data_IF_186954849532
#
_entry.id   IF_186954849532
#
_cell.length_a   1.000
_cell.length_b   1.000
_cell.length_c   1.000
_cell.angle_alpha   90.00
_cell.angle_beta   90.00
_cell.angle_gamma   90.00
#
_symmetry.space_group_name_H-M   'P 1'
#
loop_
_entity.id
_entity.type
_entity.pdbx_description
1 polymer ?
#
# COMPACT_ATOMS: atom_id res chain seq x y z
N UNK A 1 -5.33 6.01 -19.13
CA UNK A 1 -6.33 6.89 -18.50
C UNK A 1 -6.70 6.71 -17.28
N UNK A 2 -5.71 6.42 -15.99
CA UNK A 2 -5.54 6.36 -14.39
C UNK A 2 -4.89 7.78 -14.30
N UNK A 3 -3.96 7.84 -14.82
CA UNK A 3 -2.72 8.83 -14.03
C UNK A 3 -3.73 10.40 -14.45
N UNK A 4 -4.17 9.72 -15.92
CA UNK A 4 -4.55 11.69 -16.73
C UNK A 4 -5.80 11.98 -15.66
N UNK A 5 -6.11 10.76 -15.79
CA UNK A 5 -7.88 11.48 -14.35
C UNK A 5 -7.31 11.82 -13.74
N UNK A 6 -6.41 11.30 -12.69
CA UNK A 6 -5.69 11.58 -11.25
C UNK A 6 -5.06 13.27 -11.08
N UNK A 7 -4.35 13.45 -12.18
CA UNK A 7 -3.92 14.53 -12.49
C UNK A 7 -5.46 15.56 -12.52
N UNK A 8 -5.86 15.31 -13.65
CA UNK A 8 -7.11 16.43 -13.89
C UNK A 8 -7.62 16.89 -12.36
N UNK A 9 -7.96 15.38 -11.43
CA UNK A 9 -9.05 15.66 -10.46
C UNK A 9 -8.09 16.84 -9.25
N UNK A 10 -6.82 15.88 -9.03
CA UNK A 10 -5.81 16.95 -8.43
C UNK A 10 -5.97 18.61 -8.66
N UNK A 11 -5.67 18.86 -9.90
CA UNK A 11 -5.88 20.39 -10.34
C UNK A 11 -7.03 21.22 -9.99
N UNK A 12 -7.99 20.35 -9.84
CA UNK A 12 -9.67 20.33 -10.16
C UNK A 12 -9.68 20.83 -8.43
N UNK A 13 -9.47 19.90 -7.93
CA UNK A 13 -9.92 20.12 -6.07
C UNK A 13 -9.16 21.03 -5.79
N UNK A 14 -8.10 21.13 -5.54
CA UNK A 14 -7.19 22.23 -6.16
C UNK A 14 -7.62 23.67 -5.55
N UNK A 15 -8.97 23.98 -6.08
CA UNK A 15 -9.88 25.05 -6.53
C UNK A 15 -10.71 25.55 -5.07
N UNK A 16 -10.92 24.10 -4.21
CA UNK A 16 -11.87 24.08 -3.22
C UNK A 16 -11.00 24.27 -2.04
N UNK A 17 -11.73 24.14 -0.59
CA UNK A 17 -11.07 24.36 0.54
C UNK A 17 -9.73 23.25 0.75
N UNK A 18 -8.96 23.98 1.21
CA UNK A 18 -7.25 23.14 1.41
C UNK A 18 -8.08 21.91 2.48
N UNK A 19 -7.38 20.44 2.45
CA UNK A 19 -6.89 19.79 2.86
C UNK A 19 -5.24 19.92 3.53
N UNK A 20 -4.92 19.56 4.39
CA UNK A 20 -3.36 19.53 5.14
C UNK A 20 -2.77 18.67 3.98
N UNK A 21 -3.28 17.85 3.44
CA UNK A 21 -2.55 16.38 2.54
C UNK A 21 -3.98 15.97 1.86
N UNK A 22 -3.69 16.39 -0.03
CA UNK A 22 -5.14 16.13 -0.80
C UNK A 22 -4.95 14.67 -1.43
N UNK A 23 -5.21 14.68 -2.70
CA UNK A 23 -4.83 13.85 -3.67
C UNK A 23 -3.59 13.57 -4.48
N UNK A 24 -2.66 12.29 -4.16
CA UNK A 24 -1.53 12.20 -4.48
C UNK A 24 0.05 11.36 -3.44
N UNK A 25 -1.25 11.21 -2.48
CA UNK A 25 -0.31 9.88 -1.36
C UNK A 25 -1.37 8.93 -0.92
N UNK A 26 -1.34 8.11 0.03
CA UNK A 26 -1.68 7.03 0.38
C UNK A 26 -3.08 7.12 1.05
N UNK A 27 -2.83 7.91 1.65
CA UNK A 27 -4.27 8.81 2.43
C UNK A 27 -4.51 10.04 2.66
N UNK A 28 -5.75 10.59 2.05
CA UNK A 28 -5.86 12.33 2.72
C UNK A 28 -5.69 12.24 3.90
N UNK A 29 -4.96 13.69 4.15
CA UNK A 29 -5.57 14.04 5.50
C UNK A 29 -6.46 15.59 5.72
N UNK A 30 -6.79 15.21 6.59
CA UNK A 30 -8.09 16.56 7.35
C UNK A 30 -6.51 17.12 9.20
N UNK A 31 -6.51 18.54 8.87
CA UNK A 31 -5.70 18.74 9.92
C UNK A 31 -6.65 19.13 11.17
N UNK A 32 -6.03 18.72 12.13
CA UNK A 32 -6.48 18.92 13.91
C UNK A 32 -6.77 20.53 13.78
N UNK A 33 -6.63 21.35 13.27
CA UNK A 33 -7.34 22.38 13.24
C UNK A 33 -8.20 22.64 12.50
N UNK A 34 -9.05 21.80 11.34
CA UNK A 34 -10.40 22.02 11.13
C UNK A 34 -11.17 20.49 11.91
N UNK A 35 -10.59 20.01 13.18
CA UNK A 35 -11.17 19.20 13.66
C UNK A 35 -11.30 19.28 15.06
N UNK A 36 -10.80 20.93 15.53
CA UNK A 36 -10.86 21.51 16.73
C UNK A 36 -10.25 20.43 17.90
N UNK A 37 -8.71 19.70 17.23
CA UNK A 37 -7.83 18.90 17.82
C UNK A 37 -6.52 19.56 17.69
N UNK A 38 -5.33 19.90 18.72
CA UNK A 38 -4.40 20.43 19.13
C UNK A 38 -3.25 19.06 18.13
N UNK A 39 -3.43 18.41 18.90
CA UNK A 39 -2.69 16.63 18.83
C UNK A 39 -2.45 15.57 17.64
N UNK A 40 -3.39 15.55 17.11
CA UNK A 40 -3.71 14.73 15.57
C UNK A 40 -4.40 15.15 14.43
N UNK A 41 -3.27 14.70 13.32
CA UNK A 41 -4.24 14.61 12.00
C UNK A 41 -5.40 13.45 11.86
N UNK A 42 -6.57 13.64 11.40
CA UNK A 42 -6.74 12.26 10.30
C UNK A 42 -6.47 11.66 9.10
N UNK A 43 -6.18 10.53 9.19
CA UNK A 43 -5.35 10.01 7.89
C UNK A 43 -7.13 9.07 7.19
N UNK A 44 -7.60 9.38 5.97
CA UNK A 44 -8.64 8.89 5.83
C UNK A 44 -8.17 8.59 4.06
N UNK A 45 -8.52 7.20 3.81
CA UNK A 45 -8.55 6.32 2.75
C UNK A 45 -9.60 5.72 2.20
N UNK A 46 -9.60 5.62 0.63
CA UNK A 46 -10.79 4.69 0.38
C UNK A 46 -10.41 3.58 -0.88
N UNK A 47 -10.89 2.22 -1.04
CA UNK A 47 -10.36 1.47 -1.71
C UNK A 47 -11.71 0.90 -2.22
N UNK A 48 -11.96 0.29 -3.40
CA UNK A 48 -12.89 -0.35 -3.91
C UNK A 48 -12.23 -1.45 -4.55
N UNK A 49 -13.04 -2.69 -4.37
CA UNK A 49 -12.58 -4.31 -4.38
C UNK A 49 -13.95 -4.92 -5.95
N UNK A 50 -13.82 -5.37 -6.89
CA UNK A 50 -14.71 -5.65 -7.56
C UNK A 50 -14.51 -6.93 -8.29
N UNK A 51 -15.13 -7.92 -7.99
CA UNK A 51 -15.37 -9.23 -8.58
C UNK A 51 -15.11 -9.62 -9.83
N UNK A 52 -13.73 -10.38 -10.59
CA UNK A 52 -13.75 -10.50 -11.78
C UNK A 52 -12.05 -9.70 -12.09
N UNK A 53 -11.68 -8.85 -10.68
CA UNK A 53 -10.34 -7.89 -11.21
C UNK A 53 -9.54 -7.96 -10.05
N UNK A 54 -10.23 -8.18 -8.80
CA UNK A 54 -9.29 -7.78 -8.03
C UNK A 54 -9.35 -9.00 -6.67
N UNK A 55 -10.84 -9.91 -7.33
CA UNK A 55 -10.48 -11.19 -6.65
C UNK A 55 -11.69 -12.09 -7.56
N UNK A 56 -12.10 -13.55 -7.73
CA UNK A 56 -12.64 -14.41 -7.79
C UNK A 56 -13.82 -15.28 -7.36
N UNK A 57 -14.86 -14.04 -7.19
CA UNK A 57 -15.57 -14.45 -5.89
C UNK A 57 -16.09 -16.19 -5.58
N UNK A 58 -15.89 -16.93 -6.91
CA UNK A 58 -16.51 -18.46 -6.81
C UNK A 58 -15.24 -19.02 -6.73
N UNK A 59 -13.95 -18.85 -6.67
CA UNK A 59 -12.87 -19.21 -5.80
C UNK A 59 -12.28 -19.45 -4.66
N UNK A 60 -12.69 -17.43 -4.23
CA UNK A 60 -11.80 -17.52 -2.97
C UNK A 60 -13.22 -17.37 -1.46
N UNK A 61 -14.10 -17.16 -2.33
CA UNK A 61 -15.28 -16.88 -1.67
C UNK A 61 -15.71 -15.74 -1.02
N UNK A 62 -16.38 -15.12 -0.15
CA UNK A 62 -16.76 -13.76 0.18
C UNK A 62 -16.23 -13.49 2.00
N UNK A 63 -15.85 -14.23 2.47
CA UNK A 63 -15.09 -14.32 3.00
C UNK A 63 -13.09 -13.43 3.06
N UNK A 64 -12.93 -13.85 2.21
CA UNK A 64 -11.69 -14.19 1.90
C UNK A 64 -11.44 -12.82 0.94
N UNK A 65 -12.81 -12.45 0.18
CA UNK A 65 -12.57 -10.69 -0.47
C UNK A 65 -13.06 -9.59 0.73
N UNK A 66 -14.01 -10.17 1.46
CA UNK A 66 -13.70 -9.10 2.57
C UNK A 66 -12.41 -8.62 3.79
N UNK A 67 -11.88 -9.77 3.91
CA UNK A 67 -10.57 -9.96 4.62
C UNK A 67 -9.71 -8.78 3.29
N UNK A 68 -9.55 -9.11 2.28
CA UNK A 68 -8.45 -8.46 1.60
C UNK A 68 -8.95 -6.87 1.56
N UNK A 69 -10.44 -6.62 1.47
CA UNK A 69 -10.61 -4.93 1.66
C UNK A 69 -10.39 -4.34 2.68
N UNK A 70 -10.26 -5.16 4.07
CA UNK A 70 -10.36 -4.53 5.30
C UNK A 70 -8.77 -4.29 5.17
N UNK A 71 -7.64 -5.21 4.76
CA UNK A 71 -6.51 -5.50 4.50
C UNK A 71 -5.76 -4.13 3.85
N UNK A 72 -6.25 -4.28 2.26
CA UNK A 72 -5.72 -2.65 1.48
C UNK A 72 -5.68 -1.52 2.18
N UNK A 73 -6.98 -1.21 2.94
CA UNK A 73 -7.23 -0.04 3.71
C UNK A 73 -6.38 0.25 5.09
N UNK A 74 -5.91 -1.23 5.46
CA UNK A 74 -5.23 -1.11 7.02
C UNK A 74 -3.48 -0.74 6.14
N UNK A 75 -3.49 -1.29 5.37
CA UNK A 75 -1.99 -0.81 4.55
C UNK A 75 -1.14 0.24 3.98
N UNK A 76 -2.78 1.00 3.30
CA UNK A 76 -2.54 2.26 3.51
C UNK A 76 -2.51 3.05 4.39
N UNK A 77 -3.29 2.95 5.54
CA UNK A 77 -3.08 3.57 6.72
C UNK A 77 -1.73 3.31 7.30
N UNK A 78 -1.28 2.39 6.86
CA UNK A 78 0.21 1.80 7.87
C UNK A 78 1.37 2.34 7.00
N UNK A 79 1.53 2.61 5.77
CA UNK A 79 2.50 3.04 5.00
C UNK A 79 2.27 4.89 5.58
N UNK A 80 1.64 5.06 6.07
CA UNK A 80 1.18 6.74 6.64
C UNK A 80 1.26 6.73 7.99
N UNK A 81 1.90 5.58 8.64
CA UNK A 81 2.52 5.93 10.10
C UNK A 81 0.83 5.71 10.87
N UNK A 82 -0.13 5.29 10.47
CA UNK A 82 -1.48 6.06 11.04
C UNK A 82 -1.90 4.66 11.79
N UNK A 83 -2.27 5.29 13.26
CA UNK A 83 -3.32 4.61 13.97
C UNK A 83 -4.52 4.24 13.56
N UNK A 84 -4.90 2.99 13.03
CA UNK A 84 -6.77 2.98 12.46
C UNK A 84 -7.82 2.90 13.74
N UNK A 85 -8.73 4.00 13.27
CA UNK A 85 -10.14 3.66 14.17
C UNK A 85 -10.95 3.44 13.80
N UNK A 86 -11.39 2.98 12.82
CA UNK A 86 -13.01 3.26 11.86
C UNK A 86 -13.07 2.96 10.36
N UNK A 87 -13.99 2.22 10.42
CA UNK A 87 -14.49 1.54 8.65
C UNK A 87 -15.38 1.88 8.64
N UNK A 88 -15.73 2.43 7.31
CA UNK A 88 -17.29 2.45 6.56
C UNK A 88 -17.06 1.64 5.34
N UNK A 89 -18.05 0.53 5.14
CA UNK A 89 -18.26 -0.54 4.60
C UNK A 89 -19.23 -0.25 3.90
N UNK A 90 -19.31 -0.07 1.91
CA UNK A 90 -20.32 -0.33 1.28
C UNK A 90 -20.03 -1.46 -0.04
N UNK A 91 -21.50 -2.04 0.08
CA UNK A 91 -21.49 -3.26 -0.47
C UNK A 91 -22.80 -3.08 -1.61
N UNK A 92 -22.09 -3.24 -3.01
CA UNK A 92 -23.03 -3.43 -4.48
C UNK A 92 -22.86 -5.57 -4.61
N UNK A 93 -24.01 -5.87 -3.93
CA UNK A 93 -23.82 -7.52 -3.67
C UNK A 93 -24.85 -7.66 -5.19
N UNK A 94 -24.39 -9.16 -5.60
CA UNK A 94 -25.03 -9.47 -6.54
C UNK A 94 -26.46 -10.15 -5.92
N UNK A 95 -27.41 -9.87 -7.23
CA UNK A 95 -28.47 -10.76 -6.85
C UNK A 95 -28.83 -12.11 -6.54
N UNK A 96 -28.27 -13.10 -6.33
CA UNK A 96 -28.14 -14.40 -6.21
C UNK A 96 -27.11 -14.69 -4.91
N UNK A 97 -28.05 -15.31 -3.83
CA UNK A 97 -27.37 -15.15 -2.62
C UNK A 97 -26.96 -14.03 -2.06
N UNK A 98 -27.44 -13.00 -2.37
CA UNK A 98 -26.76 -11.38 -2.03
C UNK A 98 -27.05 -11.47 -0.09
N UNK A 99 -27.50 -12.27 0.33
CA UNK A 99 -27.35 -12.82 2.00
C UNK A 99 -26.56 -13.25 2.58
N UNK A 100 -25.80 -14.27 2.09
CA UNK A 100 -25.03 -14.99 2.45
C UNK A 100 -23.47 -14.28 1.68
N UNK A 101 -23.77 -13.64 1.04
CA UNK A 101 -22.29 -12.64 0.26
C UNK A 101 -21.82 -11.45 1.18
N UNK A 102 -23.14 -11.15 1.87
CA UNK A 102 -22.57 -9.92 2.54
C UNK A 102 -22.01 -10.49 3.89
N UNK A 103 -22.82 -11.36 4.81
CA UNK A 103 -22.31 -11.82 5.77
C UNK A 103 -20.88 -12.61 5.73
N UNK A 104 -21.02 -13.04 4.25
CA UNK A 104 -19.47 -13.33 4.07
C UNK A 104 -18.33 -12.37 4.26
N UNK A 105 -18.89 -11.12 3.72
CA UNK A 105 -17.94 -10.19 3.27
C UNK A 105 -17.28 -9.57 5.18
N UNK A 106 -18.60 -9.23 5.75
CA UNK A 106 -18.31 -8.90 7.34
C UNK A 106 -17.82 -9.32 7.72
N UNK A 107 -17.77 -10.87 7.82
CA UNK A 107 -16.33 -12.03 9.13
C UNK A 107 -15.27 -11.60 8.36
N UNK A 108 -15.25 -11.60 6.84
CA UNK A 108 -13.91 -11.33 6.59
C UNK A 108 -13.02 -10.03 7.33
N UNK A 109 -13.79 -8.42 6.97
CA UNK A 109 -13.73 -7.48 7.73
C UNK A 109 -13.64 -7.77 8.96
N UNK A 110 -14.66 -8.31 9.85
CA UNK A 110 -14.69 -7.97 10.89
C UNK A 110 -13.61 -9.10 11.80
N UNK A 111 -12.65 -9.78 11.29
CA UNK A 111 -11.88 -10.80 11.46
C UNK A 111 -10.74 -10.02 11.60
N UNK A 112 -10.41 -9.15 11.06
CA UNK A 112 -9.13 -8.03 11.08
C UNK A 112 -9.23 -6.86 11.49
N UNK A 113 -10.78 -6.40 11.70
CA UNK A 113 -11.22 -5.31 12.78
C UNK A 113 -11.24 -5.70 14.14
N UNK A 114 -11.62 -6.85 14.14
CA UNK A 114 -11.30 -7.33 15.77
C UNK A 114 -10.15 -7.55 15.99
N UNK A 115 -8.57 -7.88 15.42
CA UNK A 115 -7.57 -8.15 15.59
C UNK A 115 -6.65 -6.84 15.60
N UNK A 116 -7.30 -5.86 14.92
CA UNK A 116 -6.35 -4.29 14.91
C UNK A 116 -6.74 -3.45 16.16
N UNK A 117 -8.47 -3.84 16.51
CA UNK A 117 -9.14 -3.15 17.44
C UNK A 117 -9.79 -1.71 16.43
N UNK A 118 -9.90 -1.90 14.81
CA UNK A 118 -10.93 -1.37 14.78
C UNK A 118 -12.37 -1.00 14.46
N UNK A 119 -13.05 0.15 15.02
CA UNK A 119 -14.39 0.02 15.01
C UNK A 119 -15.16 0.06 13.36
N UNK A 120 -15.87 -0.85 13.26
CA UNK A 120 -17.02 -0.77 11.92
C UNK A 120 -18.15 0.25 12.18
N UNK A 121 -18.16 1.21 11.54
CA UNK A 121 -18.90 2.41 12.28
C UNK A 121 -20.07 2.51 11.42
N UNK A 122 -20.34 2.13 10.01
CA UNK A 122 -21.85 1.87 9.47
C UNK A 122 -20.70 1.56 7.99
N UNK A 123 -21.97 2.30 6.95
CA UNK A 123 -21.69 1.35 5.20
C UNK A 123 -23.57 1.62 5.09
N UNK A 124 -23.43 1.20 3.64
CA UNK A 124 -24.28 1.32 2.82
C UNK A 124 -24.58 -0.02 2.04
N UNK A 125 -25.74 -0.54 1.89
CA UNK A 125 -26.04 -1.92 1.48
C UNK A 125 -26.72 -2.05 -0.22
N UNK A 126 -26.48 -2.23 -1.34
CA UNK A 126 -27.24 -2.12 -2.30
C UNK A 126 -27.54 -3.31 -2.82
N UNK A 127 -28.47 -3.76 -3.56
CA UNK A 127 -28.34 -5.43 -4.49
C UNK A 127 -28.65 -4.74 -5.80
N UNK A 128 -27.81 -5.48 -6.16
CA UNK A 128 -27.83 -5.47 -8.48
C UNK A 128 -27.88 -6.44 -9.03
N UNK A 129 -27.67 -5.99 -10.25
CA UNK A 129 -27.33 -7.03 -11.62
C UNK A 129 -26.16 -6.81 -12.52
N UNK A 130 -25.58 -7.30 -11.24
CA UNK A 130 -23.94 -7.26 -11.81
C UNK A 130 -22.94 -8.03 -10.85
N UNK A 131 -21.63 -8.27 -10.43
CA UNK A 131 -20.72 -8.69 -9.80
C UNK A 131 -20.58 -8.17 -8.49
N UNK A 132 -19.94 -9.02 -7.40
CA UNK A 132 -19.90 -8.40 -6.29
C UNK A 132 -18.75 -7.19 -6.14
N UNK A 133 -19.12 -5.86 -5.79
CA UNK A 133 -18.24 -4.84 -5.59
C UNK A 133 -18.21 -4.69 -4.05
N UNK A 134 -17.15 -4.65 -3.66
CA UNK A 134 -17.16 -4.21 -2.37
C UNK A 134 -16.04 -2.51 -1.89
N UNK A 135 -16.88 -1.80 -1.03
CA UNK A 135 -16.15 -0.60 -0.78
C UNK A 135 -15.77 -0.06 0.63
N UNK A 136 -14.57 0.38 1.17
CA UNK A 136 -14.58 0.85 2.12
C UNK A 136 -13.83 1.84 2.22
N UNK A 137 -14.42 2.67 3.37
CA UNK A 137 -13.35 3.88 3.89
C UNK A 137 -13.13 3.36 5.02
N UNK A 138 -11.65 4.23 5.22
CA UNK A 138 -10.86 3.70 6.80
C UNK A 138 -10.25 5.06 7.43
N UNK A 139 -10.08 5.28 8.33
CA UNK A 139 -10.01 6.41 9.65
C UNK A 139 -9.16 5.66 10.37
N UNK A 140 -8.16 6.52 10.37
CA UNK A 140 -6.82 6.47 11.00
C UNK A 140 -6.37 7.81 11.98
N UNK A 141 -5.82 7.85 12.43
CA UNK A 141 -5.20 8.92 13.46
C UNK A 141 -3.51 9.07 13.43
N UNK A 142 -3.19 10.26 13.03
CA UNK A 142 -1.78 10.16 13.18
C UNK A 142 -1.51 11.79 14.23
N UNK A 143 0.07 11.19 15.18
CA UNK A 143 0.25 12.79 15.09
C UNK A 143 0.53 13.76 14.54
N UNK A 144 0.08 14.88 15.13
CA UNK A 144 -0.01 16.27 14.14
C UNK A 144 1.77 16.38 13.78
N UNK A 145 1.68 16.36 12.23
CA UNK A 145 3.19 16.36 11.56
C UNK A 145 3.92 15.11 11.28
N UNK A 146 3.12 14.02 11.52
CA UNK A 146 4.27 12.68 12.13
C UNK A 146 3.59 11.75 11.23
N UNK A 147 2.52 11.93 10.03
CA UNK A 147 2.85 11.29 9.01
C UNK A 147 3.69 10.69 8.32
N UNK A 148 4.36 9.56 7.38
CA UNK A 148 4.88 9.55 6.75
C UNK A 148 4.39 9.89 5.56
N UNK A 149 5.00 10.29 4.12
CA UNK A 149 4.61 10.86 3.18
C UNK A 149 5.46 10.02 2.26
N UNK A 150 5.05 10.16 1.02
CA UNK A 150 6.10 9.27 -0.64
C UNK A 150 7.01 10.82 -0.95
N UNK A 151 6.32 11.79 -0.08
CA UNK A 151 7.40 13.19 -0.33
C UNK A 151 8.18 12.91 1.01
N UNK A 152 9.37 13.05 1.10
CA UNK A 152 10.54 13.18 1.76
C UNK A 152 11.74 12.28 1.76
N UNK A 153 12.00 11.88 0.85
CA UNK A 153 13.22 10.31 0.61
C UNK A 153 14.67 11.57 -0.19
N UNK A 154 15.47 11.20 0.62
CA UNK A 154 16.62 12.30 0.09
C UNK A 154 17.66 11.50 -0.74
N UNK A 155 18.81 12.06 -1.16
CA UNK A 155 19.77 11.82 -2.22
C UNK A 155 20.72 11.38 -1.14
N UNK A 156 20.82 10.05 -0.56
CA UNK A 156 21.84 9.43 0.45
C UNK A 156 20.90 8.56 1.04
N UNK A 157 19.83 8.79 1.00
CA UNK A 157 18.72 7.81 2.32
C UNK A 157 18.59 6.17 1.61
N UNK A 158 18.81 5.07 2.53
CA UNK A 158 18.20 3.82 1.91
C UNK A 158 17.15 3.41 1.64
N UNK A 159 16.92 2.39 0.34
CA UNK A 159 16.08 2.13 0.05
C UNK A 159 15.26 1.15 1.06
N UNK A 160 14.35 0.91 1.27
CA UNK A 160 14.27 -0.44 2.15
C UNK A 160 13.04 -1.24 2.14
N UNK A 161 12.54 -2.53 2.16
CA UNK A 161 11.52 -3.22 2.27
C UNK A 161 11.39 -3.97 3.06
N UNK A 162 9.63 -4.10 3.23
CA UNK A 162 9.62 -5.09 4.33
C UNK A 162 9.56 -6.34 3.42
N UNK A 163 9.66 -7.49 4.22
CA UNK A 163 8.80 -8.84 3.68
C UNK A 163 10.10 -9.81 2.42
N UNK A 164 9.16 -10.12 2.07
CA UNK A 164 9.45 -10.28 0.60
C UNK A 164 8.63 -10.23 -0.83
N UNK A 165 8.77 -10.27 -1.91
CA UNK A 165 8.11 -9.75 -2.90
C UNK A 165 7.85 -10.37 -4.33
N UNK A 166 6.73 -10.58 -4.98
CA UNK A 166 6.05 -11.23 -5.99
C UNK A 166 5.48 -12.19 -6.07
N UNK A 167 4.38 -12.62 -6.98
CA UNK A 167 3.83 -14.03 -6.62
C UNK A 167 2.69 -14.25 -5.69
N UNK A 168 2.22 -12.36 -5.40
CA UNK A 168 1.04 -12.36 -4.65
C UNK A 168 -0.32 -13.42 -4.87
N UNK A 169 -0.50 -13.16 -6.17
CA UNK A 169 -1.52 -14.02 -6.88
C UNK A 169 -1.59 -15.48 -6.62
N UNK A 170 -1.06 -16.13 -6.29
CA UNK A 170 -0.81 -17.29 -5.82
C UNK A 170 -1.57 -17.85 -4.19
N UNK A 171 -2.08 -16.82 -3.93
CA UNK A 171 -2.47 -16.47 -2.30
C UNK A 171 -2.28 -15.53 -1.14
N UNK A 172 -1.02 -14.97 -1.21
CA UNK A 172 -1.01 -14.03 -0.66
C UNK A 172 -1.64 -12.83 -0.95
N UNK A 173 -1.90 -12.21 -1.66
CA UNK A 173 -2.73 -10.97 -2.13
C UNK A 173 -4.20 -11.16 -1.36
N UNK A 174 -4.64 -12.08 -0.98
CA UNK A 174 -6.34 -12.24 -0.34
C UNK A 174 -6.12 -12.63 1.06
N UNK A 175 -4.72 -12.93 2.02
CA UNK A 175 -4.34 -13.72 3.22
C UNK A 175 -3.07 -12.71 3.89
N UNK A 176 -2.65 -11.43 3.03
CA UNK A 176 -1.36 -10.80 4.21
C UNK A 176 -2.22 -10.35 5.27
N UNK A 177 -0.83 -10.00 5.93
CA UNK A 177 -1.13 -9.08 7.22
C UNK A 177 -0.56 -7.73 6.72
N UNK A 178 -1.73 -6.99 7.06
CA UNK A 178 -1.47 -5.02 6.88
C UNK A 178 0.12 -5.28 8.27
N UNK A 179 1.06 -4.10 7.66
CA UNK A 179 2.29 -3.58 8.47
C UNK A 179 1.84 -2.50 9.52
N UNK A 180 0.51 -2.98 9.96
CA UNK A 180 0.38 -1.74 10.84
C UNK A 180 1.10 -1.77 12.41
N UNK A 181 1.60 -2.89 13.13
CA UNK A 181 2.42 -3.14 14.04
C UNK A 181 3.68 -2.94 14.03
N UNK A 182 4.43 -3.19 12.75
CA UNK A 182 5.48 -2.92 12.46
C UNK A 182 5.62 -1.47 11.78
N UNK A 183 4.89 -0.97 11.42
CA UNK A 183 4.95 0.92 11.29
C UNK A 183 4.65 1.36 12.47
N UNK A 184 3.83 1.08 13.53
CA UNK A 184 4.06 1.95 14.88
C UNK A 184 5.11 1.68 14.98
N UNK A 185 6.09 0.63 15.38
CA UNK A 185 7.26 0.60 16.09
C UNK A 185 8.28 0.95 15.27
N UNK A 186 8.72 1.18 14.15
CA UNK A 186 9.83 1.74 12.95
C UNK A 186 9.15 3.56 13.50
N UNK A 187 7.75 3.97 13.96
CA UNK A 187 7.67 5.18 13.83
C UNK A 187 8.30 5.86 15.34
N UNK A 188 7.78 4.83 16.26
CA UNK A 188 8.60 4.81 17.70
C UNK A 188 10.45 4.83 17.56
N UNK A 189 11.00 4.01 16.59
CA UNK A 189 12.16 4.24 16.19
C UNK A 189 12.74 5.66 15.98
N UNK A 190 11.55 5.85 14.69
CA UNK A 190 12.15 7.24 14.29
C UNK A 190 13.04 7.34 12.99
N UNK A 191 13.21 6.60 12.38
CA UNK A 191 13.85 6.23 11.51
C UNK A 191 13.38 6.41 9.88
N UNK A 192 12.70 6.48 10.04
CA UNK A 192 11.87 6.63 8.59
C UNK A 192 11.18 8.32 7.74
N UNK A 193 11.78 8.72 7.00
CA UNK A 193 11.71 9.77 6.31
C UNK A 193 10.48 9.63 5.02
N UNK A 194 10.58 8.80 4.68
CA UNK A 194 9.37 8.44 3.33
C UNK A 194 8.88 7.20 3.41
N UNK A 195 7.81 7.13 3.14
CA UNK A 195 6.94 5.43 3.17
C UNK A 195 5.89 5.95 1.82
N UNK A 196 5.91 4.34 1.45
CA UNK A 196 4.37 4.26 0.55
C UNK A 196 3.99 2.16 0.73
N UNK A 197 3.29 1.68 0.55
CA UNK A 197 3.08 0.17 0.79
C UNK A 197 3.27 -0.34 -0.97
N UNK A 198 3.65 -1.33 -1.14
CA UNK A 198 3.99 -1.63 -2.49
C UNK A 198 2.50 -2.25 -2.66
N UNK A 199 1.61 -1.96 -3.54
CA UNK A 199 0.30 -2.21 -4.04
C UNK A 199 0.50 -2.37 -5.57
N UNK A 200 0.82 -1.67 -6.10
CA UNK A 200 1.28 -1.60 -7.46
C UNK A 200 2.36 -2.35 -8.53
N UNK A 201 3.60 -2.71 -7.92
CA UNK A 201 4.42 -3.57 -7.70
C UNK A 201 5.95 -2.55 -7.51
N UNK A 202 6.91 -2.76 -6.67
CA UNK A 202 8.05 -1.96 -6.82
C UNK A 202 8.63 -1.30 -7.07
N UNK A 203 8.35 -1.40 -8.58
CA UNK A 203 8.69 -0.75 -10.00
C UNK A 203 7.82 0.77 -10.04
N UNK A 204 6.51 0.36 -9.53
CA UNK A 204 5.54 1.71 -9.95
C UNK A 204 5.45 2.68 -8.55
N UNK A 205 5.95 2.02 -7.46
CA UNK A 205 5.37 2.26 -6.45
C UNK A 205 6.86 3.00 -5.68
N UNK A 206 7.92 2.93 -6.28
CA UNK A 206 9.49 3.38 -5.51
C UNK A 206 9.42 4.38 -6.77
N UNK A 207 8.89 4.25 -7.98
CA UNK A 207 8.78 5.44 -8.75
C UNK A 207 7.90 6.63 -8.58
N UNK A 208 6.59 6.58 -7.94
CA UNK A 208 5.84 7.38 -7.21
C UNK A 208 6.44 8.10 -6.22
N UNK A 209 7.31 7.35 -5.04
CA UNK A 209 8.12 8.11 -3.91
C UNK A 209 9.15 9.07 -4.80
N UNK A 210 10.06 8.60 -5.39
CA UNK A 210 11.29 9.33 -6.08
C UNK A 210 10.63 10.40 -6.71
N UNK A 211 9.46 10.34 -7.48
CA UNK A 211 8.40 11.73 -8.25
C UNK A 211 8.37 12.74 -7.04
N UNK A 212 7.47 12.59 -6.62
CA UNK A 212 7.14 12.55 -4.86
C UNK A 212 8.26 13.33 -4.50
N UNK A 213 9.39 12.74 -3.98
CA UNK A 213 10.49 13.28 -3.15
C UNK A 213 11.62 14.50 -4.15
N UNK A 214 11.61 14.36 -5.75
CA UNK A 214 12.14 15.02 -6.30
C UNK A 214 13.45 14.39 -6.70
N UNK A 215 13.82 13.58 -6.38
CA UNK A 215 14.94 12.31 -6.55
C UNK A 215 14.71 11.40 -7.40
N UNK A 216 15.68 10.24 -7.41
CA UNK A 216 16.01 8.98 -8.29
C UNK A 216 16.16 7.91 -7.31
N UNK A 217 16.15 6.39 -7.72
CA UNK A 217 16.19 5.68 -7.02
C UNK A 217 17.65 4.39 -7.84
N UNK A 218 18.69 4.49 -7.02
CA UNK A 218 19.52 3.01 -7.53
C UNK A 218 19.48 1.95 -6.87
N UNK A 219 18.90 0.83 -8.19
CA UNK A 219 18.39 -0.59 -6.89
C UNK A 219 19.10 -1.49 -6.67
N UNK A 220 19.85 -2.22 -6.27
CA UNK A 220 20.61 -3.46 -6.41
C UNK A 220 19.65 -4.60 -6.47
N UNK A 221 19.95 -5.33 -7.75
CA UNK A 221 18.64 -6.25 -7.87
C UNK A 221 19.26 -7.69 -7.34
N UNK A 222 19.96 -7.74 -7.17
CA UNK A 222 20.79 -8.71 -6.15
C UNK A 222 20.23 -9.23 -4.54
N UNK A 223 19.80 -7.91 -4.20
CA UNK A 223 19.38 -7.94 -2.81
C UNK A 223 17.98 -7.55 -2.70
N UNK A 224 16.84 -7.58 -3.95
CA UNK A 224 15.73 -7.35 -3.75
C UNK A 224 15.32 -9.27 -2.87
N UNK A 225 14.06 -8.56 -2.28
CA UNK A 225 13.89 -10.15 -1.39
C UNK A 225 12.53 -10.61 -2.21
N UNK A 226 12.99 -11.98 -2.99
CA UNK A 226 12.27 -12.77 -3.92
C UNK A 226 11.47 -14.10 -2.75
N UNK A 227 10.23 -13.64 -3.33
CA UNK A 227 9.35 -14.97 -2.11
C UNK A 227 9.20 -16.10 -2.89
N UNK A 228 9.14 -17.13 -2.52
CA UNK A 228 8.83 -18.50 -2.95
C UNK A 228 7.79 -18.58 -3.94
N UNK A 229 6.92 -17.68 -4.21
CA UNK A 229 5.72 -17.96 -5.17
C UNK A 229 6.03 -17.11 -6.03
N UNK A 230 6.84 -16.17 -5.83
CA UNK A 230 7.65 -15.50 -7.41
C UNK A 230 8.44 -16.71 -7.92
N UNK A 231 9.65 -17.52 -7.58
CA UNK A 231 9.72 -18.98 -7.75
C UNK A 231 8.79 -19.71 -8.54
N UNK A 232 7.75 -20.24 -7.57
CA UNK A 232 6.60 -20.86 -8.69
C UNK A 232 6.05 -20.07 -9.31
N UNK A 233 5.31 -18.64 -9.20
CA UNK A 233 5.26 -18.43 -10.89
C UNK A 233 6.14 -17.90 -11.79
N UNK A 234 7.32 -17.86 -12.01
CA UNK A 234 8.39 -17.88 -12.95
C UNK A 234 8.23 -19.07 -13.52
N UNK A 235 8.11 -20.35 -13.11
CA UNK A 235 8.34 -21.53 -13.85
C UNK A 235 7.37 -22.10 -15.03
N UNK A 236 5.78 -20.68 -14.90
CA UNK A 236 5.16 -21.17 -15.41
C UNK A 236 4.99 -19.75 -16.78
N UNK A 237 5.26 -18.77 -16.13
CA UNK A 237 5.21 -17.67 -16.58
C UNK A 237 6.14 -16.85 -18.14
N UNK A 238 7.38 -17.62 -17.77
CA UNK A 238 8.59 -17.33 -18.69
C UNK A 238 8.94 -16.35 -18.30
N UNK A 239 8.40 -15.22 -17.16
CA UNK A 239 9.43 -14.10 -16.25
C UNK A 239 10.19 -14.64 -15.55
N UNK A 240 11.53 -13.86 -15.11
CA UNK A 240 11.97 -14.24 -14.05
C UNK A 240 11.51 -13.83 -12.97
N UNK A 241 12.10 -14.55 -11.39
CA UNK A 241 11.56 -14.20 -10.41
C UNK A 241 11.60 -12.62 -9.83
N UNK A 242 12.56 -12.31 -10.18
CA UNK A 242 13.00 -10.62 -10.08
C UNK A 242 12.23 -10.11 -10.54
N UNK A 243 11.66 -9.79 -11.68
CA UNK A 243 10.57 -9.59 -12.25
C UNK A 243 8.91 -9.93 -12.44
N UNK A 244 9.04 -11.04 -11.46
CA UNK A 244 8.10 -11.08 -10.46
C UNK A 244 8.02 -9.69 -9.26
N UNK A 245 9.12 -10.26 -8.49
CA UNK A 245 9.13 -9.10 -7.48
C UNK A 245 8.96 -7.91 -7.69
N UNK A 246 9.33 -7.25 -9.24
CA UNK A 246 9.51 -6.27 -9.20
C UNK A 246 8.01 -5.08 -9.92
N UNK A 247 7.30 -6.27 -10.51
CA UNK A 247 6.17 -5.76 -11.55
C UNK A 247 5.09 -6.34 -10.87
N UNK A 248 4.36 -8.02 -9.78
CA UNK A 248 3.43 -8.64 -9.85
C UNK A 248 2.52 -7.29 -9.12
N UNK A 249 2.81 -6.21 -8.36
CA UNK A 249 2.04 -5.89 -7.58
C UNK A 249 1.16 -6.60 -6.56
N UNK A 250 0.19 -6.04 -5.70
CA UNK A 250 -0.29 -6.67 -4.36
C UNK A 250 0.44 -7.23 -3.37
N UNK A 251 1.38 -6.94 -3.35
CA UNK A 251 2.44 -7.77 -2.10
C UNK A 251 2.47 -6.75 -0.92
N UNK A 252 1.78 -5.50 -0.70
CA UNK A 252 1.44 -4.56 0.31
C UNK A 252 2.72 -4.74 1.33
N UNK A 253 3.76 -5.04 1.10
CA UNK A 253 4.84 -4.39 2.24
C UNK A 253 4.79 -3.17 1.74
N UNK A 254 5.68 -2.83 3.08
CA UNK A 254 6.13 -1.26 3.08
C UNK A 254 7.90 -1.03 2.17
N UNK A 255 7.43 -0.03 1.50
CA UNK A 255 8.39 0.71 0.90
C UNK A 255 9.41 2.12 1.77
N UNK A 256 10.25 1.59 2.17
CA UNK A 256 11.08 2.70 3.67
C UNK A 256 11.96 3.70 2.48
N UNK A 257 12.29 4.82 3.07
CA UNK A 257 13.30 5.73 2.75
C UNK A 257 13.52 5.82 4.42
N UNK A 258 14.81 5.27 4.83
CA UNK A 258 15.66 5.45 5.96
C UNK A 258 16.81 6.16 5.74
N UNK A 259 16.80 7.29 6.24
CA UNK A 259 18.45 8.43 6.31
C UNK A 259 19.64 7.78 6.94
N UNK A 260 20.77 7.55 5.84
CA UNK A 260 21.77 6.62 6.43
C UNK A 260 22.37 6.50 7.77
N UNK A 261 22.10 8.66 8.57
CA UNK A 261 22.85 8.69 9.79
C UNK A 261 21.82 7.82 10.80
N UNK A 262 20.24 7.42 10.59
CA UNK A 262 19.73 6.90 11.48
C UNK A 262 19.69 5.13 10.93
N UNK A 263 20.72 4.37 9.76
CA UNK A 263 19.92 3.51 9.29
C UNK A 263 20.76 2.37 10.60
N UNK A 264 21.66 2.19 11.09
CA UNK A 264 22.11 1.87 12.07
C UNK A 264 21.26 1.57 13.21
N UNK A 265 20.60 2.19 13.63
CA UNK A 265 18.93 2.24 14.40
C UNK A 265 17.67 1.01 13.70
N UNK A 266 17.97 0.39 12.56
CA UNK A 266 16.85 0.01 11.76
C UNK A 266 17.59 -1.77 12.33
N UNK A 267 16.45 -2.34 12.85
CA UNK A 267 16.53 -4.12 13.08
C UNK A 267 16.70 -4.63 12.30
N UNK A 268 17.10 -5.84 12.09
CA UNK A 268 17.02 -6.92 10.63
C UNK A 268 15.96 -6.97 10.34
N UNK A 269 14.75 -7.35 11.63
CA UNK A 269 13.30 -7.82 11.47
C UNK A 269 12.78 -7.20 12.48
N UNK A 270 11.67 -7.36 12.38
CA UNK A 270 10.26 -6.88 13.24
C UNK A 270 9.18 -7.90 13.41
N UNK A 271 9.22 -8.38 15.14
CA UNK A 271 7.80 -9.61 14.78
C UNK A 271 8.33 -10.54 13.70
N UNK A 272 9.29 -11.10 13.21
CA UNK A 272 9.79 -12.14 12.24
C UNK A 272 9.68 -11.66 10.97
N UNK A 273 9.24 -10.25 10.10
CA UNK A 273 9.32 -9.48 9.24
C UNK A 273 11.03 -8.87 8.74
N UNK A 274 11.36 -9.71 7.72
CA UNK A 274 12.63 -8.88 7.71
C UNK A 274 12.61 -7.61 6.70
N UNK A 275 13.43 -6.78 7.14
CA UNK A 275 13.89 -5.37 6.55
C UNK A 275 15.12 -5.71 6.02
N UNK A 276 14.84 -5.65 4.70
CA UNK A 276 15.46 -5.51 3.61
C UNK A 276 16.14 -3.93 3.09
N UNK A 277 17.86 -3.92 3.29
CA UNK A 277 18.17 -2.67 2.23
C UNK A 277 18.74 -3.07 0.68
N UNK A 278 17.37 -2.28 -0.12
CA UNK A 278 17.89 -2.86 -1.27
C UNK A 278 18.59 -1.80 -2.38
N UNK A 279 18.83 -1.02 -1.56
CA UNK A 279 19.00 0.27 -2.78
C UNK A 279 19.39 1.58 -1.90
N UNK A 280 19.24 2.46 -2.63
CA UNK A 280 19.80 4.37 -2.13
C UNK A 280 18.98 4.88 -3.09
N UNK A 281 18.52 6.22 -2.35
CA UNK A 281 17.74 7.14 -3.08
C UNK A 281 19.15 8.21 -3.53
N UNK A 282 19.17 8.69 -4.82
CA UNK A 282 20.07 9.31 -5.59
C UNK A 282 19.96 10.55 -5.90
N UNK A 283 20.63 11.73 -6.22
CA UNK A 283 20.57 13.24 -7.02
C UNK A 283 19.96 12.87 -8.68
N UNK A 284 20.22 11.79 -9.51
CA UNK A 284 19.98 11.74 -10.55
C UNK A 284 18.41 11.13 -10.44
N UNK A 285 17.59 11.65 -11.52
CA UNK A 285 16.14 11.27 -11.30
C UNK A 285 15.73 9.91 -12.01
N UNK A 286 14.25 9.20 -11.94
CA UNK A 286 13.98 8.58 -12.42
C UNK A 286 14.82 6.85 -11.79
N UNK A 287 14.87 5.84 -12.23
CA UNK A 287 14.58 4.62 -11.71
C UNK A 287 15.88 4.10 -12.00
N UNK A 288 17.31 3.65 -11.65
CA UNK A 288 18.57 2.82 -11.97
C UNK A 288 18.48 1.53 -11.11
N UNK A 289 18.95 0.65 -11.83
CA UNK A 289 19.40 -0.58 -11.32
C UNK A 289 21.57 -0.18 -11.04
N UNK A 290 21.73 -1.00 -10.09
CA UNK A 290 23.11 -1.15 -9.99
C UNK A 290 23.62 -2.82 -10.34
N UNK A 291 24.66 -3.40 -11.07
CA UNK A 291 24.79 -4.61 -10.77
C UNK A 291 26.28 -4.81 -11.14
N UNK A 292 26.85 -5.93 -11.25
CA UNK A 292 28.20 -6.12 -11.52
C UNK A 292 28.97 -5.64 -12.57
N UNK A 293 27.86 -5.36 -13.53
CA UNK A 293 28.40 -4.67 -14.94
C UNK A 293 28.15 -2.86 -14.61
N UNK A 294 27.67 -2.48 -14.26
CA UNK A 294 27.75 -0.85 -13.77
C UNK A 294 26.31 -0.17 -13.53
N UNK A 295 25.89 0.84 -13.23
CA UNK A 295 24.62 1.41 -13.61
C UNK A 295 24.09 1.76 -14.94
N UNK A 296 22.48 1.12 -14.89
CA UNK A 296 21.92 1.23 -15.89
C UNK A 296 20.61 1.63 -15.64
N UNK A 297 19.79 2.35 -16.49
CA UNK A 297 18.12 2.76 -16.31
C UNK A 297 17.29 1.53 -16.36
N UNK A 298 16.86 1.50 -15.25
CA UNK A 298 15.66 0.54 -14.92
C UNK A 298 14.15 1.14 -15.33
N UNK A 299 13.48 0.50 -16.18
CA UNK A 299 12.07 0.63 -16.40
C UNK A 299 11.14 0.10 -15.35
N UNK A 300 10.44 1.24 -14.75
CA UNK A 300 9.59 1.02 -13.88
C UNK A 300 8.24 -0.29 -14.70
N UNK A 301 8.49 -1.18 -13.41
CA UNK A 301 7.21 -2.34 -13.91
C UNK A 301 6.31 -2.59 -12.80
N UNK A 302 5.12 -2.98 -13.22
CA UNK A 302 4.06 -2.87 -12.44
C UNK A 302 3.07 -2.69 -13.55
N UNK A 303 1.75 -3.27 -11.92
CA UNK A 303 0.36 -2.85 -12.33
C UNK A 303 -0.25 -1.40 -12.84
N UNK A 304 -1.00 -1.60 -14.00
CA UNK A 304 -1.36 -0.08 -14.41
C UNK A 304 -2.84 -0.29 -14.76
N UNK A 305 -3.81 0.33 -13.86
CA UNK A 305 -5.42 0.22 -14.52
C UNK A 305 -5.49 0.13 -15.82
N UNK A 306 -6.45 -0.40 -16.36
CA UNK A 306 -6.76 -0.15 -18.16
C UNK A 306 -5.80 -0.12 -19.03
N UNK A 307 -4.83 -1.18 -18.98
CA UNK A 307 -3.58 -1.22 -19.89
C UNK A 307 -4.13 -2.65 -19.98
#
# INVERSE_FOLDING_TARGET
>A
MEHSFIAWAKQRAARLPKVKLGIGDDCGLIGSESLDSTQSDLAITTDSLCDGTHFILTECGAQAAGRKLMAVNLSDLASMAATPISVFLSLCLPKENAGDVAAGVFEGVYELAEKYQVAISGGDTNVWNGPLVIHMTALGKVVRGGSWLRSGARPGDAIVVTGKLGGSILGKHLAFEPRIYLAAELKRLGVVSAATDISDGLGIDLLNVTVASKCGAEVWLDRVPISDDALTCAQKSGRSPLEHALGDGEDFELLLAVPEDVLSKLPTQIDGIPLTRIGTFVTRTGLWSKDKSGVKQLAPRGYVHGQ
#
